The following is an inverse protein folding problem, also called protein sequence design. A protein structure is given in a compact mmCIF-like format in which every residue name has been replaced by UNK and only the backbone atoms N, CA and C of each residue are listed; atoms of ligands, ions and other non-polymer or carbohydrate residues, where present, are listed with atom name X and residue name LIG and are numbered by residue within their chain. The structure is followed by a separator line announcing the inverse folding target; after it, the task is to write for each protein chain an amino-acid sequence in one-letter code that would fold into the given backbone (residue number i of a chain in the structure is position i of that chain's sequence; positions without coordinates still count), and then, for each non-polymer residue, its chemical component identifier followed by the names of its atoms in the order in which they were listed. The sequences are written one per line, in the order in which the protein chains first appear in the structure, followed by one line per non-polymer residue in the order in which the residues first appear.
data_IF_617066398581
#
_entry.id   IF_617066398581
#
_cell.length_a   1.000
_cell.length_b   1.000
_cell.length_c   1.000
_cell.angle_alpha   90.00
_cell.angle_beta   90.00
_cell.angle_gamma   90.00
#
_symmetry.space_group_name_H-M   'P 1'
#
loop_
_entity.id
_entity.type
_entity.pdbx_description
1 polymer ?
#
# COMPACT_ATOMS: atom_id res chain seq x y z
N UNK A 1 -30.03 -73.14 0.73
CA UNK A 1 -28.23 -72.71 0.88
C UNK A 1 -28.36 -71.93 2.42
N UNK A 2 -27.69 -72.04 3.29
CA UNK A 2 -26.70 -71.35 4.87
C UNK A 2 -27.45 -70.39 5.40
N UNK A 3 -27.76 -70.62 6.19
CA UNK A 3 -27.85 -70.24 8.00
C UNK A 3 -26.24 -68.87 8.07
N UNK A 4 -26.67 -67.98 8.28
CA UNK A 4 -25.56 -67.56 9.91
C UNK A 4 -25.38 -66.02 10.05
N UNK A 5 -25.86 -65.73 11.19
CA UNK A 5 -25.98 -65.11 12.57
C UNK A 5 -24.53 -63.81 12.76
N UNK A 6 -24.89 -63.16 13.24
CA UNK A 6 -24.33 -62.14 14.91
C UNK A 6 -23.39 -61.62 14.02
N UNK A 7 -23.03 -59.97 14.83
CA UNK A 7 -22.62 -59.44 16.19
C UNK A 7 -22.54 -58.22 16.50
N UNK A 8 -22.80 -57.30 17.59
CA UNK A 8 -22.74 -56.06 17.81
C UNK A 8 -21.32 -55.74 18.25
N UNK A 9 -20.89 -53.82 18.72
CA UNK A 9 -20.30 -53.38 19.25
C UNK A 9 -19.03 -53.37 17.69
N UNK A 10 -19.06 -51.63 17.77
CA UNK A 10 -18.66 -51.22 19.17
C UNK A 10 -18.45 -49.45 18.24
N UNK A 11 -18.65 -48.53 19.47
CA UNK A 11 -18.74 -47.32 19.14
C UNK A 11 -17.27 -46.74 19.24
N UNK A 12 -16.86 -45.92 18.06
CA UNK A 12 -15.62 -45.39 18.05
C UNK A 12 -15.87 -43.86 17.67
N UNK A 13 -15.50 -43.45 18.87
CA UNK A 13 -15.24 -41.58 19.14
C UNK A 13 -14.36 -41.63 18.36
N UNK A 14 -14.10 -40.85 17.56
CA UNK A 14 -12.59 -40.13 17.09
C UNK A 14 -13.04 -38.98 17.34
N UNK A 15 -11.81 -38.34 18.04
CA UNK A 15 -11.87 -37.48 18.85
C UNK A 15 -11.63 -36.33 17.50
N UNK A 16 -11.92 -35.34 17.81
CA UNK A 16 -11.88 -33.62 17.28
C UNK A 16 -10.19 -33.62 17.04
N UNK A 17 -9.81 -33.67 16.16
CA UNK A 17 -8.56 -32.84 15.52
C UNK A 17 -9.14 -31.87 14.32
N UNK A 18 -9.40 -30.77 14.52
CA UNK A 18 -9.63 -29.67 13.79
C UNK A 18 -8.74 -29.45 13.23
N UNK A 19 -7.77 -29.92 12.13
CA UNK A 19 -6.54 -29.77 11.22
C UNK A 19 -7.14 -28.40 11.09
N UNK A 20 -7.11 -27.17 11.39
CA UNK A 20 -7.21 -25.98 11.08
C UNK A 20 -6.55 -25.72 9.74
N UNK A 21 -7.27 -26.25 8.39
CA UNK A 21 -6.46 -26.08 7.32
C UNK A 21 -6.52 -24.30 7.28
N UNK A 22 -5.04 -23.81 6.84
CA UNK A 22 -5.05 -22.17 6.76
C UNK A 22 -6.38 -21.85 5.43
N UNK A 23 -7.11 -21.27 6.08
CA UNK A 23 -8.00 -20.38 4.72
C UNK A 23 -7.51 -19.92 3.95
N UNK A 24 -7.60 -19.79 2.65
CA UNK A 24 -6.78 -18.20 1.80
C UNK A 24 -7.20 -17.26 2.43
N UNK A 25 -6.18 -16.29 2.93
CA UNK A 25 -6.46 -15.00 3.33
C UNK A 25 -7.09 -14.72 2.21
N UNK A 26 -8.35 -14.30 2.46
CA UNK A 26 -9.63 -13.58 1.50
C UNK A 26 -8.69 -11.94 1.65
N UNK A 27 -8.16 -11.59 0.37
CA UNK A 27 -7.42 -10.16 -0.08
C UNK A 27 -8.68 -9.56 0.52
N UNK A 28 -9.03 -8.63 1.79
CA UNK A 28 -9.85 -7.84 2.14
C UNK A 28 -9.95 -6.64 1.09
N UNK A 29 -10.40 -6.34 0.48
CA UNK A 29 -9.94 -5.44 -0.84
C UNK A 29 -11.08 -3.86 0.23
N UNK A 30 -10.34 -3.49 1.06
CA UNK A 30 -10.50 -2.18 1.84
C UNK A 30 -10.25 -1.15 0.75
N UNK A 31 -11.23 -0.95 0.28
CA UNK A 31 -10.55 0.46 -0.33
C UNK A 31 -11.33 1.45 0.59
N UNK A 32 -10.44 2.57 1.31
CA UNK A 32 -10.59 3.75 1.37
C UNK A 32 -10.49 4.71 0.81
N UNK A 33 -11.14 5.81 0.09
CA UNK A 33 -11.08 6.58 -0.20
C UNK A 33 -11.12 7.96 1.13
N UNK A 34 -10.21 8.29 0.78
CA UNK A 34 -9.56 9.92 2.31
C UNK A 34 -9.94 10.94 1.29
N UNK A 35 -11.20 11.13 1.40
CA UNK A 35 -12.04 12.26 0.86
C UNK A 35 -12.80 13.12 1.62
N UNK A 36 -11.07 14.39 1.67
CA UNK A 36 -11.71 15.71 2.60
C UNK A 36 -12.91 17.02 2.53
N UNK A 37 -13.62 16.59 2.46
CA UNK A 37 -14.85 17.22 2.82
C UNK A 37 -14.68 19.09 1.91
N UNK A 38 -14.55 19.30 0.47
CA UNK A 38 -14.11 20.55 -0.19
C UNK A 38 -14.82 21.32 -0.15
N UNK A 39 -15.35 21.61 1.09
CA UNK A 39 -16.88 22.93 1.49
C UNK A 39 -16.38 24.54 0.89
N UNK A 40 -15.52 25.00 0.59
CA UNK A 40 -14.63 26.61 0.32
C UNK A 40 -13.93 26.37 -0.84
N UNK A 41 -13.98 25.16 -1.61
CA UNK A 41 -12.69 25.45 -3.00
C UNK A 41 -13.11 24.70 -3.95
N UNK A 42 -14.46 24.35 -4.48
CA UNK A 42 -15.08 23.31 -5.51
C UNK A 42 -15.45 23.56 -6.43
N UNK A 43 -15.58 25.32 -6.69
CA UNK A 43 -15.46 25.97 -8.15
C UNK A 43 -14.32 26.45 -9.00
N UNK A 44 -13.11 25.61 -8.69
CA UNK A 44 -12.03 26.55 -9.25
C UNK A 44 -10.94 25.22 -9.62
N UNK A 45 -11.03 24.11 -8.83
CA UNK A 45 -10.23 23.43 -9.18
C UNK A 45 -10.64 21.79 -8.96
N UNK A 46 -10.51 20.98 -9.62
CA UNK A 46 -10.81 19.69 -9.56
C UNK A 46 -10.65 19.07 -8.41
N UNK A 47 -11.46 18.34 -7.53
CA UNK A 47 -11.08 17.33 -6.48
C UNK A 47 -9.99 16.92 -6.63
N UNK A 48 -9.07 17.13 -5.84
CA UNK A 48 -7.45 16.12 -5.56
C UNK A 48 -8.16 14.91 -4.71
N UNK A 49 -8.44 13.83 -5.56
CA UNK A 49 -9.01 12.29 -5.08
C UNK A 49 -7.43 11.27 -4.82
N UNK A 50 -7.54 11.29 -3.61
CA UNK A 50 -6.56 10.23 -3.29
C UNK A 50 -7.54 8.64 -2.79
N UNK A 51 -7.06 7.60 -3.88
CA UNK A 51 -7.62 6.20 -3.27
C UNK A 51 -6.60 5.59 -2.62
N UNK A 52 -6.66 4.53 -1.76
CA UNK A 52 -6.39 3.54 -1.16
C UNK A 52 -6.60 2.33 -1.44
N UNK A 53 -6.53 2.12 -2.94
CA UNK A 53 -7.24 1.03 -3.62
C UNK A 53 -6.61 -0.91 -2.97
N UNK A 54 -5.96 -0.89 -2.19
CA UNK A 54 -5.97 -2.29 -2.47
C UNK A 54 -4.18 -2.22 -1.09
N UNK A 55 -4.29 -3.20 -0.29
CA UNK A 55 -3.24 -3.37 1.10
C UNK A 55 -3.51 -4.39 0.88
N UNK A 56 -2.07 -5.42 0.46
CA UNK A 56 -2.08 -6.94 0.38
C UNK A 56 -0.63 -6.82 1.52
N UNK A 57 -1.33 -7.32 2.49
CA UNK A 57 -0.19 -7.61 3.96
C UNK A 57 0.33 -6.45 5.12
N UNK A 58 0.42 -6.62 5.76
CA UNK A 58 0.84 -5.60 6.83
C UNK A 58 -0.03 -4.41 7.35
N UNK A 59 -0.25 -4.16 8.63
CA UNK A 59 -1.46 -3.26 9.15
C UNK A 59 -1.15 -1.76 8.71
N UNK A 60 -0.79 -1.64 7.56
CA UNK A 60 -1.07 -0.17 6.80
C UNK A 60 -2.35 0.69 6.79
N UNK A 61 -1.85 1.12 8.17
CA UNK A 61 -3.00 2.79 8.91
C UNK A 61 -3.86 3.31 7.36
N UNK A 62 -5.00 2.76 6.71
CA UNK A 62 -5.76 3.63 5.93
C UNK A 62 -5.68 5.00 6.44
N UNK A 63 -5.36 5.89 7.74
CA UNK A 63 -5.23 6.97 7.56
C UNK A 63 -4.06 7.36 7.58
N UNK A 64 -2.85 6.94 7.05
CA UNK A 64 -1.90 7.68 6.42
C UNK A 64 -2.09 7.70 4.94
N UNK A 65 -2.28 9.01 4.39
CA UNK A 65 -2.91 9.71 3.07
C UNK A 65 -2.83 11.47 3.58
N UNK A 66 -3.77 11.82 3.92
CA UNK A 66 -3.84 13.04 4.50
C UNK A 66 -2.50 14.16 4.50
N UNK A 67 -2.09 13.89 5.48
CA UNK A 67 -0.67 14.94 5.29
C UNK A 67 -0.67 15.03 3.78
N UNK A 68 -0.28 14.28 3.00
CA UNK A 68 0.13 13.69 2.06
C UNK A 68 -0.74 14.86 0.63
N UNK A 69 -2.16 14.13 1.11
CA UNK A 69 -3.07 15.01 0.55
C UNK A 69 -3.26 16.43 0.62
N UNK A 70 -2.83 17.15 1.82
CA UNK A 70 -2.94 18.60 2.36
C UNK A 70 -1.21 19.10 1.45
N UNK A 71 -0.53 19.00 2.14
CA UNK A 71 1.15 19.26 1.50
C UNK A 71 0.19 19.18 -0.34
N UNK A 72 0.00 18.18 -1.34
CA UNK A 72 -0.42 18.71 -2.62
C UNK A 72 -1.56 19.54 -2.91
N UNK A 73 -2.44 19.71 -2.05
CA UNK A 73 -3.08 20.63 -2.20
C UNK A 73 -2.71 22.16 -2.41
N UNK A 74 -1.72 22.38 -1.23
CA UNK A 74 -0.76 23.76 -0.76
C UNK A 74 -0.05 24.01 -2.16
N UNK A 75 0.56 22.65 -3.12
CA UNK A 75 1.42 22.93 -4.07
C UNK A 75 0.79 23.35 -5.40
N UNK A 76 -0.99 23.06 -5.15
CA UNK A 76 -1.39 22.99 -6.76
C UNK A 76 -2.83 24.39 -6.52
N UNK A 77 -3.11 24.85 -4.84
CA UNK A 77 -3.46 25.83 -5.32
C UNK A 77 -3.52 27.16 -5.46
N UNK A 78 -2.19 27.85 -5.67
CA UNK A 78 -1.43 29.11 -6.01
C UNK A 78 -1.61 29.07 -7.20
N UNK A 79 -1.70 27.44 -8.25
CA UNK A 79 -1.26 27.67 -9.75
C UNK A 79 -2.77 28.13 -10.62
N UNK A 80 -4.02 27.70 -9.84
CA UNK A 80 -5.22 27.92 -10.67
C UNK A 80 -5.58 26.63 -11.66
N UNK A 81 -5.78 26.71 -12.97
CA UNK A 81 -5.89 26.02 -14.17
C UNK A 81 -4.67 25.11 -14.34
N UNK A 82 -3.57 25.90 -14.26
CA UNK A 82 -2.30 26.06 -14.82
C UNK A 82 -1.38 24.73 -14.80
N UNK A 83 -1.56 23.58 -15.41
CA UNK A 83 -0.94 22.40 -14.75
C UNK A 83 0.29 22.51 -14.32
N UNK A 84 1.52 23.65 -14.57
CA UNK A 84 2.25 23.20 -14.62
C UNK A 84 3.36 22.86 -13.34
N UNK A 85 2.30 22.49 -12.47
CA UNK A 85 3.24 21.96 -10.93
C UNK A 85 2.70 20.89 -10.65
N UNK A 86 1.76 20.05 -11.26
CA UNK A 86 1.30 18.67 -11.34
C UNK A 86 2.41 18.31 -10.74
N UNK A 87 3.25 17.97 -11.66
CA UNK A 87 4.70 16.82 -11.07
C UNK A 87 5.31 17.01 -9.76
N UNK A 88 5.46 18.54 -9.19
CA UNK A 88 5.62 18.96 -7.93
C UNK A 88 4.98 18.26 -6.81
N UNK A 89 3.81 18.54 -7.20
CA UNK A 89 2.35 18.36 -6.32
C UNK A 89 2.28 16.72 -5.89
N UNK A 90 3.05 15.81 -7.20
CA UNK A 90 2.75 14.50 -7.14
C UNK A 90 4.29 14.02 -6.31
N UNK A 91 5.63 14.66 -6.32
CA UNK A 91 7.16 14.55 -6.03
C UNK A 91 6.35 14.71 -4.34
N UNK A 92 5.82 16.15 -4.02
CA UNK A 92 5.41 16.65 -2.71
C UNK A 92 4.46 15.62 -2.07
N UNK A 93 3.39 15.15 -3.09
CA UNK A 93 2.48 14.00 -2.24
C UNK A 93 2.94 12.74 -1.70
N UNK A 94 4.06 12.53 -2.91
CA UNK A 94 4.68 11.04 -2.16
C UNK A 94 5.78 11.07 -0.89
N UNK A 95 6.14 11.76 -1.07
CA UNK A 95 7.49 12.47 -0.54
C UNK A 95 6.44 11.84 1.09
N UNK A 96 5.76 13.08 1.41
CA UNK A 96 4.84 13.21 2.68
C UNK A 96 4.15 11.77 2.24
N UNK A 97 3.52 10.98 1.73
CA UNK A 97 2.79 9.71 2.14
C UNK A 97 3.69 8.98 2.54
N UNK A 98 4.98 8.76 1.62
CA UNK A 98 5.86 7.59 2.07
C UNK A 98 6.47 7.81 3.83
N UNK A 99 6.46 9.27 4.21
CA UNK A 99 6.93 9.72 5.81
C UNK A 99 6.24 9.61 6.57
N UNK A 100 4.34 9.85 6.00
CA UNK A 100 2.93 9.10 6.97
C UNK A 100 3.25 7.72 7.21
N UNK A 101 3.38 7.16 6.20
CA UNK A 101 2.95 6.22 6.11
C UNK A 101 4.42 5.20 7.43
N UNK A 102 5.40 5.84 7.20
CA UNK A 102 6.66 5.43 8.06
C UNK A 102 6.02 5.30 9.43
N UNK A 103 5.75 6.89 9.91
CA UNK A 103 5.67 7.82 11.18
C UNK A 103 4.53 6.51 12.07
N UNK A 104 3.81 5.97 10.76
CA UNK A 104 2.76 5.02 11.37
C UNK A 104 2.44 4.11 10.92
N UNK A 105 3.54 3.45 10.57
CA UNK A 105 3.89 2.09 10.49
C UNK A 105 3.69 1.08 11.53
N UNK A 106 3.51 -0.21 11.26
CA UNK A 106 3.08 -1.55 12.32
C UNK A 106 3.67 -2.89 11.51
N UNK A 107 4.63 -3.79 11.76
CA UNK A 107 5.23 -3.54 13.14
C UNK A 107 6.52 -2.79 13.29
N UNK A 108 6.82 -2.52 14.50
CA UNK A 108 8.26 -1.31 14.57
C UNK A 108 9.34 -2.08 14.33
N UNK A 109 9.25 -3.05 13.37
CA UNK A 109 10.68 -4.13 12.84
C UNK A 109 10.52 -3.42 11.37
N UNK A 110 9.48 -2.81 10.74
CA UNK A 110 9.47 -2.06 9.29
C UNK A 110 10.92 -1.17 9.60
N UNK A 111 11.44 -1.12 8.30
CA UNK A 111 12.81 0.13 8.39
C UNK A 111 12.59 1.04 7.64
N UNK A 112 12.29 0.77 6.72
CA UNK A 112 11.37 1.98 5.58
C UNK A 112 10.39 1.36 5.12
N UNK A 113 10.05 2.48 4.09
CA UNK A 113 8.57 2.74 3.16
C UNK A 113 9.45 3.16 1.61
N UNK A 114 8.84 2.39 0.79
CA UNK A 114 9.34 2.53 -0.51
C UNK A 114 8.13 2.06 -1.44
N UNK A 115 7.78 3.57 -2.31
CA UNK A 115 6.57 3.85 -2.94
C UNK A 115 7.25 3.95 -4.59
N UNK A 116 6.48 2.97 -5.65
CA UNK A 116 7.05 3.19 -7.07
C UNK A 116 5.95 3.71 -7.73
N UNK A 117 5.79 4.65 -8.53
CA UNK A 117 4.96 4.31 -10.16
C UNK A 117 6.24 4.07 -11.01
N UNK A 118 5.71 3.09 -11.04
CA UNK A 118 6.50 1.74 -12.04
C UNK A 118 7.07 0.60 -12.06
N UNK A 119 7.76 -0.35 -12.51
CA UNK A 119 8.68 -1.49 -12.34
C UNK A 119 9.89 -1.52 -11.36
N UNK A 120 9.53 -1.96 -10.62
CA UNK A 120 10.71 -2.69 -9.24
C UNK A 120 10.56 -3.72 -9.16
N UNK A 121 12.19 -4.01 -8.35
CA UNK A 121 12.74 -5.47 -8.25
C UNK A 121 12.75 -5.82 -7.47
N UNK A 122 12.21 -6.81 -6.67
CA UNK A 122 13.21 -6.98 -5.03
C UNK A 122 13.79 -8.27 -5.02
N UNK A 123 15.13 -8.01 -3.98
CA UNK A 123 16.37 -8.90 -4.35
C UNK A 123 15.76 -9.93 -3.50
N UNK A 124 16.24 -11.30 -3.74
CA UNK A 124 16.33 -12.90 -3.33
C UNK A 124 15.91 -12.69 -1.89
N UNK A 125 14.70 -13.03 -1.19
CA UNK A 125 14.74 -13.04 0.02
C UNK A 125 14.15 -11.94 0.95
N UNK A 126 13.98 -10.69 0.06
CA UNK A 126 13.48 -9.29 0.69
C UNK A 126 12.66 -9.63 1.72
N UNK A 127 12.17 -9.22 2.60
CA UNK A 127 10.92 -9.46 3.64
C UNK A 127 10.41 -7.83 3.82
N UNK A 128 9.19 -7.56 3.24
CA UNK A 128 8.23 -6.43 2.74
C UNK A 128 6.73 -7.26 3.44
N UNK A 129 6.18 -5.38 3.26
CA UNK A 129 4.57 -6.37 3.26
C UNK A 129 4.00 -4.78 2.18
N UNK A 130 2.75 -5.35 1.45
CA UNK A 130 2.22 -4.86 0.94
C UNK A 130 2.25 -5.21 -0.78
N UNK A 131 2.14 -5.00 -2.13
CA UNK A 131 1.92 -3.53 -2.00
C UNK A 131 0.52 -2.88 -1.65
N UNK A 132 0.67 -1.40 -1.36
CA UNK A 132 -0.79 -0.90 -1.34
C UNK A 132 -0.12 0.29 -2.22
N UNK A 133 -1.59 -0.24 -3.14
CA UNK A 133 -1.82 0.84 -4.36
C UNK A 133 -2.56 2.56 -3.71
N UNK A 134 -1.52 3.25 -4.18
CA UNK A 134 -2.25 4.58 -3.86
C UNK A 134 -2.13 5.49 -5.09
N UNK A 135 -3.80 5.70 -5.33
CA UNK A 135 -4.50 6.47 -6.45
C UNK A 135 -3.98 8.19 -6.24
N UNK A 136 -3.41 8.82 -7.15
CA UNK A 136 -3.05 10.40 -6.61
C UNK A 136 -4.16 10.76 -7.93
N UNK A 137 -5.52 11.32 -7.46
CA UNK A 137 -6.39 11.55 -8.87
C UNK A 137 -6.32 13.24 -8.62
N UNK A 138 -6.14 14.11 -9.88
CA UNK A 138 -6.79 15.57 -10.08
C UNK A 138 -7.28 15.43 -11.25
N UNK A 139 -8.18 15.68 -11.06
CA UNK A 139 -9.33 16.05 -12.71
C UNK A 139 -9.01 14.78 -13.52
N UNK A 140 -8.18 14.97 -14.68
CA UNK A 140 -8.50 14.06 -15.62
C UNK A 140 -6.46 13.60 -15.43
N UNK A 141 -6.09 13.95 -14.82
CA UNK A 141 -4.79 13.32 -14.52
C UNK A 141 -4.61 12.35 -13.35
N UNK A 142 -3.86 11.35 -13.42
CA UNK A 142 -4.06 10.05 -12.81
C UNK A 142 -2.12 9.49 -12.52
N UNK A 143 -2.10 8.81 -11.15
CA UNK A 143 -0.95 7.95 -11.17
C UNK A 143 -1.39 7.45 -10.02
N UNK A 144 -0.49 5.96 -10.39
CA UNK A 144 -1.01 5.04 -9.34
C UNK A 144 0.52 4.57 -8.53
N UNK A 145 0.54 4.68 -7.10
CA UNK A 145 2.00 4.04 -6.82
C UNK A 145 1.72 2.97 -5.75
N UNK A 146 2.57 2.18 -5.99
CA UNK A 146 2.74 0.98 -5.53
C UNK A 146 3.78 1.51 -4.10
N UNK A 147 3.28 1.22 -2.77
CA UNK A 147 3.78 1.56 -1.60
C UNK A 147 4.28 -0.17 -0.78
N UNK A 148 5.23 0.10 -0.39
CA UNK A 148 6.11 -1.65 0.67
C UNK A 148 6.46 -0.90 1.77
N UNK A 149 6.24 -1.70 2.70
CA UNK A 149 6.94 -1.89 4.13
C UNK A 149 7.95 -2.66 4.12
N UNK A 150 9.85 -1.89 4.40
CA UNK A 150 10.33 -2.90 3.92
C UNK A 150 10.61 -3.56 5.55
N UNK A 151 11.19 -4.65 5.54
CA UNK A 151 11.51 -5.18 6.82
C UNK A 151 12.55 -5.43 6.84
N UNK A 152 13.17 -5.91 5.25
CA UNK A 152 15.15 -6.50 4.96
C UNK A 152 14.74 -6.88 3.77
N UNK A 153 16.29 -6.98 3.27
CA UNK A 153 16.82 -6.55 1.38
C UNK A 153 16.63 -5.62 1.04
N UNK A 154 16.51 -5.67 -0.25
CA UNK A 154 16.23 -4.24 -1.17
C UNK A 154 15.26 -4.67 -2.12
N UNK A 155 14.69 -3.35 -3.02
CA UNK A 155 14.48 -3.41 -3.92
C UNK A 155 14.83 -2.06 -4.93
N UNK A 156 15.07 -2.27 -5.99
CA UNK A 156 15.67 -1.42 -7.10
C UNK A 156 14.60 -1.24 -8.16
N UNK A 157 14.56 0.25 -8.34
CA UNK A 157 13.69 0.69 -9.52
C UNK A 157 13.87 0.51 -10.87
N UNK A 158 13.38 0.17 -11.67
CA UNK A 158 13.46 -0.38 -13.26
C UNK A 158 12.91 0.32 -14.16
N UNK A 159 12.45 1.60 -13.61
CA UNK A 159 11.25 2.37 -14.15
C UNK A 159 12.16 3.56 -14.28
N UNK A 160 11.86 4.45 -15.60
CA UNK A 160 12.90 5.63 -16.06
C UNK A 160 11.20 6.79 -15.29
N UNK A 161 12.51 7.57 -15.28
CA UNK A 161 11.64 9.46 -14.40
C UNK A 161 12.03 10.00 -13.10
N UNK A 162 12.98 8.95 -12.08
CA UNK A 162 13.58 9.62 -10.91
C UNK A 162 12.41 10.14 -9.84
N UNK A 163 13.01 10.81 -9.29
CA UNK A 163 12.17 11.04 -8.09
C UNK A 163 10.66 11.36 -7.80
N UNK A 164 9.95 11.46 -9.30
CA UNK A 164 8.73 11.95 -9.34
C UNK A 164 7.89 10.76 -9.36
N UNK A 165 8.96 9.70 -9.62
CA UNK A 165 8.18 8.49 -9.74
C UNK A 165 8.22 7.55 -8.54
N UNK A 166 9.24 7.96 -7.50
CA UNK A 166 9.75 7.02 -6.22
C UNK A 166 9.53 8.05 -5.26
N UNK A 167 8.97 7.38 -4.10
CA UNK A 167 9.62 8.18 -2.95
C UNK A 167 9.71 7.04 -2.07
N UNK A 168 11.21 7.06 -1.23
CA UNK A 168 11.78 6.23 -0.22
C UNK A 168 11.73 7.03 1.30
N UNK A 169 11.61 6.70 2.42
CA UNK A 169 11.47 7.28 3.77
C UNK A 169 11.84 6.25 5.01
N UNK A 170 12.84 6.40 5.58
CA UNK A 170 12.72 5.17 6.70
C UNK A 170 14.77 5.42 7.30
N UNK A 171 15.01 4.20 7.70
CA UNK A 171 16.35 4.35 8.22
C UNK A 171 17.13 3.38 7.12
N UNK A 172 16.23 3.01 6.17
CA UNK A 172 17.04 2.08 5.17
C UNK A 172 17.87 2.76 4.03
N UNK A 173 19.13 2.51 2.88
CA UNK A 173 20.22 3.33 2.73
C UNK A 173 19.36 3.08 1.55
N UNK A 174 19.71 4.82 0.47
CA UNK A 174 19.47 4.68 -1.23
C UNK A 174 20.53 4.66 -1.77
N UNK A 175 20.66 3.87 -3.17
CA UNK A 175 22.15 4.20 -3.43
C UNK A 175 21.97 3.79 -5.22
N UNK A 176 21.89 4.43 -6.08
CA UNK A 176 21.48 4.30 -7.46
C UNK A 176 20.60 3.61 -7.64
N UNK A 177 19.68 4.05 -6.75
CA UNK A 177 18.09 3.46 -7.98
C UNK A 177 17.51 2.09 -6.74
N UNK A 178 18.56 1.84 -5.75
CA UNK A 178 18.31 0.70 -5.21
C UNK A 178 18.13 1.38 -3.82
N UNK A 179 16.69 0.54 -3.18
CA UNK A 179 16.43 1.04 -1.54
C UNK A 179 17.47 -0.16 -1.05
N UNK A 180 18.04 0.00 0.27
CA UNK A 180 18.21 -1.19 1.02
C UNK A 180 17.97 -1.28 2.91
N UNK A 181 17.53 -2.25 3.12
CA UNK A 181 17.41 -2.47 4.55
C UNK A 181 17.90 -3.72 5.04
#
# INVERSE_FOLDING_TARGET
MHFSKISCLSILALANSAIAVPTPIEDVETSMEVNQDANVLEKRFGPIVIVLAKVIGGQLLAGAAKAGVDIAKAKLEPEGPKFSDFDKAREAFTQELAKDLYDKRYPAAVKGIACYNGPYEFSKGANYEGPINVKFKWDIYNTDYDCFEMISGSVTNKGDGGYINTAEYGTCSFNKGTYSC
#
